data_IF_580070820931
#
_entry.id   IF_580070820931
#
_cell.length_a   1.000
_cell.length_b   1.000
_cell.length_c   1.000
_cell.angle_alpha   90.00
_cell.angle_beta   90.00
_cell.angle_gamma   90.00
#
_symmetry.space_group_name_H-M   'P 1'
#
loop_
_entity.id
_entity.type
_entity.pdbx_description
1 polymer ?
#
# COMPACT_ATOMS: atom_id res chain seq x y z
N UNK A 1 -4.90 4.32 0.39
CA UNK A 1 -4.68 3.67 -0.95
C UNK A 1 -5.59 3.89 -1.57
N UNK A 2 -6.95 3.47 -1.87
CA UNK A 2 -8.23 3.09 -2.29
C UNK A 2 -8.43 4.98 -2.74
N UNK A 3 -8.76 6.03 -1.72
CA UNK A 3 -8.52 7.15 -1.95
C UNK A 3 -7.76 7.87 -2.60
N UNK A 4 -6.64 7.80 -2.63
CA UNK A 4 -5.83 8.56 -3.30
C UNK A 4 -5.69 8.06 -5.02
N UNK A 5 -6.31 7.02 -5.10
CA UNK A 5 -6.14 6.31 -6.71
C UNK A 5 -7.41 6.48 -7.22
N UNK A 6 -8.39 6.76 -6.26
CA UNK A 6 -9.64 7.53 -7.45
C UNK A 6 -9.34 9.20 -7.57
N UNK A 7 -9.10 10.38 -6.60
CA UNK A 7 -8.41 10.66 -6.36
C UNK A 7 -8.03 11.59 -8.04
N UNK A 8 -6.44 10.37 -7.87
CA UNK A 8 -5.72 10.88 -9.75
C UNK A 8 -6.58 9.79 -10.99
N UNK A 9 -8.05 9.69 -10.65
CA UNK A 9 -8.75 9.22 -11.54
C UNK A 9 -8.72 7.78 -11.92
N UNK A 10 -8.05 6.85 -11.34
CA UNK A 10 -8.10 5.75 -11.34
C UNK A 10 -9.19 4.72 -10.85
N UNK A 11 -9.25 3.37 -10.80
CA UNK A 11 -10.61 2.91 -10.42
C UNK A 11 -9.94 1.65 -9.47
N UNK A 12 -10.25 2.41 -8.43
CA UNK A 12 -9.67 1.31 -7.22
C UNK A 12 -10.87 -0.13 -7.01
N UNK A 13 -10.11 -1.00 -6.67
CA UNK A 13 -11.17 -2.47 -6.43
C UNK A 13 -10.69 -2.58 -4.95
N UNK A 14 -11.00 -1.90 -3.44
CA UNK A 14 -10.77 -2.25 -2.43
C UNK A 14 -11.48 -3.66 -1.66
N UNK A 15 -10.22 -5.04 -1.62
CA UNK A 15 -10.88 -6.27 -0.92
C UNK A 15 -10.77 -6.23 0.37
N UNK A 16 -11.50 -6.10 1.20
CA UNK A 16 -11.26 -5.88 2.34
C UNK A 16 -12.58 -7.25 3.54
N UNK A 17 -12.32 -6.89 4.52
CA UNK A 17 -13.60 -7.14 5.30
C UNK A 17 -14.00 -6.45 6.17
N UNK A 18 -14.84 -5.49 6.81
CA UNK A 18 -15.51 -4.79 7.66
C UNK A 18 -16.37 -6.02 9.06
N UNK A 19 -15.96 -5.62 9.80
CA UNK A 19 -17.22 -5.86 11.15
C UNK A 19 -18.66 -5.23 11.33
N UNK A 20 -19.26 -6.18 11.97
CA UNK A 20 -20.66 -5.06 12.70
C UNK A 20 -21.09 -3.36 12.36
N UNK A 21 -19.61 -2.73 12.85
CA UNK A 21 -19.24 -1.58 12.64
C UNK A 21 -19.37 -0.57 11.71
N UNK A 22 -19.11 -1.59 10.41
CA UNK A 22 -18.50 -1.01 9.37
C UNK A 22 -19.48 0.26 8.45
N UNK A 23 -20.81 0.18 8.80
CA UNK A 23 -21.74 0.43 7.57
C UNK A 23 -21.46 1.75 7.17
N UNK A 24 -21.32 2.95 8.32
CA UNK A 24 -20.74 4.11 8.13
C UNK A 24 -19.75 4.13 7.51
N UNK A 25 -18.51 3.70 7.18
CA UNK A 25 -17.44 3.59 6.55
C UNK A 25 -17.14 2.24 5.05
N UNK A 26 -18.50 1.98 4.79
CA UNK A 26 -18.54 1.55 3.42
C UNK A 26 -19.26 2.81 2.93
N UNK A 27 -20.30 3.52 3.43
CA UNK A 27 -21.39 4.61 2.95
C UNK A 27 -20.32 5.45 2.62
N UNK A 28 -19.25 5.75 3.27
CA UNK A 28 -17.93 6.73 3.27
C UNK A 28 -17.21 6.18 1.73
N UNK A 29 -17.02 5.37 1.37
CA UNK A 29 -15.94 4.88 0.39
C UNK A 29 -17.58 4.61 -0.66
N UNK A 30 -18.67 4.16 -0.88
CA UNK A 30 -19.44 4.37 -1.88
C UNK A 30 -19.87 5.94 -2.35
N UNK A 31 -19.80 6.65 -1.40
CA UNK A 31 -20.16 8.08 -1.78
C UNK A 31 -18.82 8.77 -2.00
N UNK A 32 -17.59 8.14 -2.38
CA UNK A 32 -16.19 8.63 -3.23
C UNK A 32 -16.24 8.31 -4.22
N UNK A 33 -17.46 7.21 -4.89
CA UNK A 33 -17.48 6.45 -6.13
C UNK A 33 -16.16 5.34 -5.89
N UNK A 34 -16.11 4.73 -4.80
CA UNK A 34 -15.33 3.66 -5.07
C UNK A 34 -16.19 2.51 -5.26
N UNK A 35 -15.95 1.56 -5.56
CA UNK A 35 -16.54 0.08 -6.33
C UNK A 35 -16.29 -0.56 -4.97
N UNK A 36 -17.09 -0.94 -3.90
CA UNK A 36 -16.80 -1.40 -2.90
C UNK A 36 -17.52 -3.53 -2.93
N UNK A 37 -17.91 -3.71 -4.18
CA UNK A 37 -18.07 -5.19 -4.22
C UNK A 37 -17.54 -5.97 -3.59
N UNK A 38 -15.98 -6.16 -3.50
CA UNK A 38 -15.31 -6.94 -2.65
C UNK A 38 -14.80 -6.69 -1.30
N UNK A 39 -16.36 -5.73 -0.90
CA UNK A 39 -15.80 -5.31 0.71
C UNK A 39 -16.90 -6.28 0.92
N UNK A 40 -16.81 -7.08 2.19
CA UNK A 40 -17.29 -7.79 2.76
C UNK A 40 -17.63 -7.69 4.22
N UNK A 41 -18.41 -8.26 4.91
CA UNK A 41 -19.31 -7.80 6.35
C UNK A 41 -19.17 -9.01 6.82
N UNK A 42 -18.88 -8.88 8.60
CA UNK A 42 -18.74 -9.90 9.11
C UNK A 42 -19.64 -9.46 10.29
N UNK A 43 -20.22 -10.17 10.93
CA UNK A 43 -21.79 -9.42 12.06
C UNK A 43 -21.27 -9.85 13.68
N UNK A 44 -20.11 -10.92 13.83
CA UNK A 44 -19.69 -11.23 14.78
C UNK A 44 -18.67 -10.93 15.41
N UNK A 45 -17.94 -9.79 14.70
CA UNK A 45 -16.59 -9.03 15.34
C UNK A 45 -16.84 -7.84 14.62
N UNK A 46 -16.14 -6.79 15.44
CA UNK A 46 -15.61 -5.87 14.77
C UNK A 46 -14.70 -5.34 13.67
N UNK A 47 -14.76 -4.05 13.18
CA UNK A 47 -13.60 -3.47 12.21
C UNK A 47 -12.34 -3.47 12.36
N UNK A 48 -11.35 -3.92 11.59
CA UNK A 48 -9.90 -3.31 12.32
C UNK A 48 -9.87 -2.01 12.62
N UNK A 49 -9.32 -1.62 14.21
CA UNK A 49 -9.01 -0.69 14.43
C UNK A 49 -7.78 -0.40 14.90
N UNK A 50 -7.14 1.19 14.77
CA UNK A 50 -5.60 0.98 15.48
C UNK A 50 -6.07 2.44 15.91
N UNK A 51 -5.88 2.36 18.12
CA UNK A 51 -5.84 3.28 18.90
C UNK A 51 -4.54 3.50 18.39
N UNK A 52 -4.28 4.84 17.82
CA UNK A 52 -3.03 5.78 18.41
C UNK A 52 -3.02 6.70 19.01
N UNK A 53 -1.83 6.57 19.68
CA UNK A 53 -1.34 7.42 20.91
C UNK A 53 0.03 8.45 20.17
N UNK A 54 -0.17 9.78 20.32
CA UNK A 54 0.78 10.76 20.39
C UNK A 54 1.44 11.25 21.09
N UNK A 55 2.55 11.11 21.39
CA UNK A 55 2.94 12.16 22.33
C UNK A 55 3.57 13.72 21.59
N UNK A 56 3.96 14.61 22.64
CA UNK A 56 4.21 15.96 21.92
C UNK A 56 5.68 16.58 20.98
N UNK A 57 6.47 15.18 20.85
CA UNK A 57 7.52 14.92 20.03
C UNK A 57 6.93 13.95 18.90
N UNK A 58 5.65 13.86 18.46
CA UNK A 58 5.52 12.90 17.61
C UNK A 58 5.81 11.62 17.60
N UNK A 59 6.25 10.99 18.88
CA UNK A 59 6.18 9.47 19.29
C UNK A 59 4.61 8.48 19.22
N UNK A 60 4.64 7.50 18.34
CA UNK A 60 3.55 6.67 18.45
C UNK A 60 3.55 5.62 19.17
N UNK A 61 2.67 5.11 19.88
CA UNK A 61 1.99 3.82 20.43
C UNK A 61 0.91 3.33 20.01
N UNK A 62 1.10 2.50 19.06
CA UNK A 62 -0.37 2.27 18.08
C UNK A 62 -0.85 0.55 19.57
N UNK A 63 -2.21 0.34 19.89
CA UNK A 63 -2.58 -0.43 19.96
C UNK A 63 -3.94 -0.79 18.79
N UNK A 64 -3.35 -2.48 18.29
CA UNK A 64 -3.90 -2.56 17.26
C UNK A 64 -5.05 -3.71 17.31
N UNK A 65 -6.76 -3.60 16.69
CA UNK A 65 -7.25 -4.81 16.92
C UNK A 65 -7.63 -5.41 15.35
N UNK A 66 -7.29 -6.25 15.11
CA UNK A 66 -7.44 -6.79 13.58
C UNK A 66 -9.10 -7.09 13.75
N UNK A 67 -9.28 -7.46 14.19
CA UNK A 67 -10.96 -7.28 13.59
C UNK A 67 -11.20 -8.59 12.59
N UNK A 68 -12.32 -8.19 11.73
CA UNK A 68 -12.78 -8.51 10.63
C UNK A 68 -11.92 -9.22 9.70
N UNK A 69 -10.66 -8.33 10.06
CA UNK A 69 -9.29 -8.22 9.12
C UNK A 69 -8.93 -9.82 9.08
N UNK A 70 -9.04 -10.27 9.79
CA UNK A 70 -8.63 -11.33 9.97
C UNK A 70 -9.12 -12.53 9.51
N UNK A 71 -10.34 -12.14 8.63
CA UNK A 71 -11.62 -13.17 7.53
C UNK A 71 -11.43 -12.79 6.40
N UNK A 72 -9.90 -11.51 6.30
CA UNK A 72 -9.99 -11.16 4.89
C UNK A 72 -9.35 -12.04 4.05
N UNK A 73 -9.13 -13.64 4.00
CA UNK A 73 -9.15 -14.42 2.72
C UNK A 73 -10.11 -14.98 2.59
N UNK A 74 -11.64 -15.00 3.23
CA UNK A 74 -12.72 -15.16 2.59
C UNK A 74 -12.99 -14.59 1.38
N UNK A 75 -12.45 -13.55 0.82
CA UNK A 75 -12.48 -12.74 -0.18
C UNK A 75 -11.42 -13.27 -1.27
N UNK A 76 -11.96 -13.21 -2.50
CA UNK A 76 -11.53 -14.09 -3.64
C UNK A 76 -10.70 -13.12 -4.63
N UNK A 77 -9.75 -13.19 -5.43
CA UNK A 77 -9.05 -12.23 -6.48
C UNK A 77 -10.55 -12.62 -7.91
N UNK A 78 -10.84 -11.45 -7.91
CA UNK A 78 -11.95 -11.70 -9.11
C UNK A 78 -11.64 -11.41 -10.86
N UNK A 79 -10.83 -12.25 -10.83
CA UNK A 79 -10.43 -12.47 -12.59
C UNK A 79 -10.99 -11.90 -14.13
N UNK A 80 -12.60 -11.68 -12.91
CA UNK A 80 -13.79 -11.37 -14.24
C UNK A 80 -13.73 -9.47 -14.21
N UNK A 81 -13.03 -8.91 -12.80
CA UNK A 81 -12.87 -7.48 -12.97
C UNK A 81 -11.93 -7.35 -14.00
N UNK A 82 -11.24 -7.97 -14.24
CA UNK A 82 -9.75 -7.24 -15.19
C UNK A 82 -8.89 -6.00 -14.48
N UNK A 83 -8.84 -6.55 -13.68
CA UNK A 83 -7.56 -5.35 -13.04
C UNK A 83 -6.20 -5.90 -13.46
N UNK A 84 -5.59 -4.69 -13.96
CA UNK A 84 -4.61 -4.44 -14.69
C UNK A 84 -3.27 -4.57 -14.03
N UNK A 85 -3.29 -4.45 -12.26
CA UNK A 85 -3.01 -4.22 -11.60
C UNK A 85 -3.11 -4.54 -10.05
N UNK A 86 -2.52 -5.63 -9.20
CA UNK A 86 -2.75 -5.30 -8.00
C UNK A 86 -1.89 -5.01 -6.78
N UNK A 87 -2.16 -4.93 -5.20
CA UNK A 87 -1.10 -4.97 -4.21
C UNK A 87 -1.72 -5.42 -3.14
N UNK A 88 -0.64 -6.19 -2.66
CA UNK A 88 -0.44 -7.09 -1.63
C UNK A 88 -0.07 -6.09 -0.23
N UNK A 89 -1.38 -5.35 0.03
CA UNK A 89 -0.88 -4.31 1.34
C UNK A 89 -1.14 -5.13 2.68
N UNK A 90 -0.66 -4.36 3.91
CA UNK A 90 -0.77 -5.34 5.32
C UNK A 90 -2.30 -5.66 5.76
N UNK A 91 -2.87 -6.77 5.65
CA UNK A 91 -4.13 -7.18 5.44
C UNK A 91 -3.56 -8.94 6.80
N UNK A 92 -4.52 -9.40 6.76
CA UNK A 92 -4.84 -10.78 7.83
C UNK A 92 -3.60 -11.88 6.75
N UNK A 93 -2.65 -12.33 7.86
CA UNK A 93 -1.65 -13.59 7.38
C UNK A 93 -2.20 -14.40 6.26
N UNK A 94 -3.18 -15.14 6.65
CA UNK A 94 -3.71 -16.13 5.69
C UNK A 94 -3.91 -15.27 3.71
N UNK A 95 -5.02 -14.42 4.31
CA UNK A 95 -5.18 -13.74 3.32
C UNK A 95 -4.23 -12.79 2.28
N UNK A 96 -3.16 -12.37 2.59
CA UNK A 96 -1.97 -11.94 1.98
C UNK A 96 -1.47 -13.11 1.28
N UNK A 97 -1.08 -14.41 1.99
CA UNK A 97 -0.50 -15.49 1.24
C UNK A 97 -1.04 -15.78 0.38
N UNK A 98 -2.45 -15.96 0.15
CA UNK A 98 -3.64 -16.35 -0.81
C UNK A 98 -3.87 -15.46 -1.82
N UNK A 99 -4.16 -14.45 -1.53
CA UNK A 99 -4.34 -13.12 -2.55
C UNK A 99 -3.13 -13.51 -3.56
N UNK A 100 -1.56 -13.23 -2.93
CA UNK A 100 -0.23 -13.29 -3.67
C UNK A 100 -0.64 -14.36 -4.99
N UNK A 101 -0.80 -16.08 -4.72
CA UNK A 101 -0.92 -17.01 -4.81
C UNK A 101 -2.19 -16.86 -6.17
N UNK A 102 -2.84 -16.06 -5.84
CA UNK A 102 -4.59 -15.71 -6.64
C UNK A 102 -3.59 -14.89 -8.11
N UNK A 103 -3.20 -13.87 -7.58
CA UNK A 103 -2.92 -12.72 -8.72
C UNK A 103 -2.01 -13.64 -9.42
N UNK A 104 -0.66 -14.43 -8.96
CA UNK A 104 -0.04 -15.01 -10.22
C UNK A 104 -0.63 -16.52 -10.84
N UNK A 105 -1.93 -16.74 -10.44
CA UNK A 105 -2.59 -17.87 -11.34
C UNK A 105 -3.59 -17.13 -11.74
N UNK A 106 -4.16 -15.65 -11.77
CA UNK A 106 -4.57 -14.67 -12.84
C UNK A 106 -3.98 -14.37 -13.50
N UNK A 107 -2.33 -14.11 -13.68
CA UNK A 107 -1.61 -13.33 -14.56
C UNK A 107 -1.77 -12.23 -14.39
N UNK A 108 -2.60 -11.36 -13.10
CA UNK A 108 -1.97 -10.19 -12.98
C UNK A 108 -1.48 -9.66 -12.09
N UNK A 109 -0.28 -8.44 -12.45
CA UNK A 109 0.85 -8.48 -11.94
C UNK A 109 0.64 -7.43 -10.61
N UNK A 110 1.39 -7.26 -9.40
CA UNK A 110 1.13 -6.92 -8.61
C UNK A 110 2.06 -6.29 -7.12
N UNK A 111 1.97 -5.04 -6.81
CA UNK A 111 3.13 -4.97 -5.82
C UNK A 111 3.09 -5.62 -4.67
N UNK A 112 4.25 -5.78 -4.46
CA UNK A 112 3.77 -6.46 -2.59
C UNK A 112 4.63 -5.50 -1.83
N UNK A 113 3.44 -5.09 -1.20
CA UNK A 113 3.79 -3.82 0.01
C UNK A 113 3.71 -4.40 1.49
N UNK A 114 4.23 -4.87 2.19
CA UNK A 114 4.35 -5.87 3.27
C UNK A 114 4.31 -4.94 4.61
N UNK A 115 4.69 -4.12 4.56
CA UNK A 115 4.32 -2.62 5.76
C UNK A 115 4.76 -3.12 6.86
N UNK A 116 3.67 -2.32 8.17
CA UNK A 116 3.21 -3.59 9.39
C UNK A 116 3.76 -4.90 9.64
N UNK A 117 3.08 -5.35 8.35
CA UNK A 117 2.87 -7.27 8.23
C UNK A 117 4.12 -7.73 8.19
N UNK A 118 4.92 -7.15 8.20
CA UNK A 118 6.01 -7.76 7.62
C UNK A 118 6.89 -8.86 9.03
N UNK A 119 6.83 -8.44 9.94
CA UNK A 119 7.23 -9.66 11.28
C UNK A 119 6.13 -10.58 11.11
N UNK A 120 5.20 -11.22 10.40
CA UNK A 120 4.22 -12.10 10.44
C UNK A 120 4.71 -13.05 9.70
N UNK A 121 5.18 -12.91 9.39
CA UNK A 121 6.45 -13.93 8.09
C UNK A 121 8.19 -14.22 8.24
N UNK A 122 7.99 -15.98 7.42
CA UNK A 122 9.20 -16.01 8.20
C UNK A 122 10.12 -15.64 6.88
N UNK A 123 11.04 -15.42 6.79
CA UNK A 123 12.12 -15.26 5.48
C UNK A 123 12.02 -16.27 4.05
N UNK A 124 11.43 -17.24 4.37
CA UNK A 124 11.07 -18.07 3.02
C UNK A 124 10.16 -17.57 2.45
N UNK A 125 9.00 -17.32 3.59
CA UNK A 125 7.44 -16.99 3.20
C UNK A 125 7.95 -15.29 2.30
N UNK A 126 8.65 -14.23 2.85
CA UNK A 126 9.18 -13.33 2.06
C UNK A 126 9.79 -13.27 1.01
N UNK A 127 10.36 -14.19 0.99
CA UNK A 127 11.39 -14.39 -0.43
C UNK A 127 10.32 -15.50 -1.10
N UNK A 128 9.75 -16.06 -0.91
CA UNK A 128 8.29 -16.51 -2.13
C UNK A 128 7.39 -14.96 -2.64
N UNK A 129 7.06 -14.12 -1.43
CA UNK A 129 6.15 -13.07 -2.30
C UNK A 129 6.94 -12.12 -2.73
N UNK A 130 8.24 -12.35 -2.64
CA UNK A 130 8.99 -11.38 -3.55
C UNK A 130 9.62 -12.28 -5.08
N UNK A 131 9.70 -12.93 -5.57
CA UNK A 131 9.33 -14.30 -6.48
C UNK A 131 7.97 -14.29 -6.95
N UNK A 132 6.88 -13.69 -6.54
CA UNK A 132 5.58 -13.77 -6.98
C UNK A 132 5.24 -12.34 -7.44
N UNK A 133 6.08 -10.86 -6.62
CA UNK A 133 5.09 -10.32 -6.96
C UNK A 133 6.05 -9.08 -8.54
N UNK A 134 5.37 -8.66 -9.15
CA UNK A 134 6.43 -7.82 -10.09
C UNK A 134 6.83 -6.72 -9.46
N UNK A 135 6.61 -6.09 -8.41
CA UNK A 135 6.99 -4.45 -7.83
C UNK A 135 7.26 -5.18 -6.12
N UNK A 136 8.02 -4.89 -5.09
CA UNK A 136 8.40 -4.54 -4.26
C UNK A 136 8.22 -2.96 -3.48
N UNK A 137 7.69 -2.71 -2.47
CA UNK A 137 7.38 -1.00 -2.06
C UNK A 137 7.50 -1.47 -0.65
N UNK A 138 8.46 -0.80 0.12
CA UNK A 138 8.79 -0.55 2.02
C UNK A 138 9.44 0.94 1.82
N UNK A 139 9.48 0.91 3.21
CA UNK A 139 9.72 2.35 3.56
C UNK A 139 11.73 1.29 4.44
N UNK A 140 12.14 2.59 4.69
CA UNK A 140 14.10 2.48 5.31
C UNK A 140 14.15 1.27 6.08
N UNK A 141 12.94 1.74 7.30
CA UNK A 141 13.01 0.13 8.11
C UNK A 141 13.06 -0.87 7.70
N UNK A 142 11.45 -1.24 6.86
CA UNK A 142 10.78 -2.38 6.37
C UNK A 142 11.70 -2.78 5.56
N UNK A 143 12.41 -2.32 4.67
CA UNK A 143 13.80 -2.51 3.63
C UNK A 143 14.60 -3.36 4.15
N UNK A 144 15.16 -2.60 5.07
CA UNK A 144 16.48 -3.15 6.45
C UNK A 144 16.14 -4.51 6.75
N UNK A 145 14.66 -4.72 7.65
CA UNK A 145 14.09 -5.88 7.91
C UNK A 145 14.10 -7.25 6.60
N UNK A 146 13.06 -6.33 5.75
CA UNK A 146 13.54 -7.65 4.54
C UNK A 146 14.59 -8.03 3.93
N UNK A 147 15.47 -7.18 4.41
CA UNK A 147 16.96 -7.69 3.65
C UNK A 147 17.55 -8.57 4.87
N UNK A 148 17.03 -7.81 5.97
CA UNK A 148 17.87 -8.98 7.14
C UNK A 148 17.02 -10.46 7.42
N UNK A 149 15.59 -10.24 6.85
CA UNK A 149 15.04 -11.95 6.94
C UNK A 149 15.09 -12.72 5.94
N UNK A 150 15.22 -12.27 4.71
CA UNK A 150 15.32 -13.15 3.42
C UNK A 150 16.76 -13.38 2.90
N UNK A 151 18.27 -12.46 3.96
CA UNK A 151 19.56 -12.97 3.46
C UNK A 151 19.72 -11.82 2.00
N UNK A 152 18.94 -11.11 1.45
CA UNK A 152 19.19 -10.57 0.09
C UNK A 152 19.17 -9.07 0.19
N UNK A 153 20.03 -8.87 -0.31
CA UNK A 153 20.84 -7.36 -0.06
C UNK A 153 18.92 -6.13 -1.04
N UNK A 154 18.78 -5.02 -0.68
CA UNK A 154 18.14 -4.73 -1.71
C UNK A 154 18.23 -4.45 -3.58
N UNK A 155 19.66 -4.74 -3.69
CA UNK A 155 19.97 -4.84 -5.10
C UNK A 155 20.18 -6.20 -5.74
N UNK A 156 20.00 -7.04 -4.61
CA UNK A 156 19.74 -8.21 -5.38
C UNK A 156 17.77 -8.55 -4.86
N UNK A 157 17.72 -8.39 -3.96
CA UNK A 157 15.75 -8.04 -4.56
C UNK A 157 15.34 -7.32 -6.03
N UNK A 158 15.87 -6.28 -6.03
CA UNK A 158 15.70 -5.45 -7.18
C UNK A 158 15.89 -6.41 -8.59
N UNK A 159 16.80 -7.04 -8.56
CA UNK A 159 16.98 -8.05 -9.75
C UNK A 159 15.46 -9.27 -9.98
N UNK A 160 14.83 -9.75 -8.72
CA UNK A 160 14.00 -10.69 -8.91
C UNK A 160 12.80 -10.28 -9.31
N UNK A 161 13.06 -8.40 -8.73
CA UNK A 161 11.23 -8.08 -9.58
C UNK A 161 11.66 -6.98 -10.63
N UNK A 162 10.60 -6.24 -11.35
CA UNK A 162 10.56 -5.27 -12.39
C UNK A 162 10.86 -3.79 -11.65
N UNK A 163 10.69 -3.84 -10.38
CA UNK A 163 11.78 -2.82 -9.41
C UNK A 163 11.11 -3.02 -7.79
N UNK A 164 12.13 -2.03 -7.49
CA UNK A 164 11.53 -1.92 -5.66
C UNK A 164 11.92 -0.51 -5.70
N UNK A 165 11.09 0.14 -5.10
CA UNK A 165 11.16 1.14 -4.26
C UNK A 165 10.97 1.70 -2.61
N UNK A 166 12.18 1.88 -2.33
CA UNK A 166 12.18 2.42 -0.73
C UNK A 166 12.01 3.81 -0.70
N UNK A 167 11.00 4.05 0.72
CA UNK A 167 10.11 5.70 0.35
C UNK A 167 11.28 6.10 1.70
N UNK A 168 11.68 7.16 2.10
CA UNK A 168 13.03 7.72 2.81
C UNK A 168 12.03 9.26 3.32
N UNK A 169 10.74 8.67 3.67
CA UNK A 169 10.15 10.10 4.25
C UNK A 169 10.17 11.21 3.85
N UNK A 170 10.76 12.50 4.39
CA UNK A 170 11.51 14.14 3.52
C UNK A 170 12.59 13.67 2.80
N UNK A 171 13.55 12.57 2.49
CA UNK A 171 14.13 12.49 1.82
C UNK A 171 13.95 12.08 0.30
N UNK A 172 12.67 11.56 0.34
CA UNK A 172 11.96 11.01 -0.92
C UNK A 172 11.71 9.75 -0.95
N UNK A 173 12.61 8.83 -1.65
CA UNK A 173 12.64 7.76 -2.26
C UNK A 173 13.55 7.02 -3.25
N UNK A 174 14.08 5.75 -2.87
CA UNK A 174 15.15 5.48 -3.67
C UNK A 174 14.40 4.04 -4.77
N UNK A 175 14.78 4.25 -5.88
CA UNK A 175 13.81 3.14 -7.17
C UNK A 175 15.15 2.08 -7.36
N UNK A 176 15.40 0.88 -7.10
CA UNK A 176 16.23 0.03 -7.65
C UNK A 176 15.56 -1.09 -8.78
N UNK A 177 15.89 -1.05 -10.16
CA UNK A 177 15.41 -2.00 -11.37
C UNK A 177 17.09 -2.07 -11.25
N UNK A 178 16.25 -3.70 -11.77
CA UNK A 178 18.05 -4.34 -12.09
C UNK A 178 19.24 -4.35 -11.46
N UNK A 179 19.00 -4.21 -9.88
CA UNK A 179 20.47 -3.79 -8.99
C UNK A 179 20.81 -2.56 -9.15
N UNK A 180 19.91 -1.49 -9.97
CA UNK A 180 20.51 -0.15 -10.15
C UNK A 180 20.02 0.32 -9.46
N UNK A 181 20.53 1.76 -8.40
CA UNK A 181 19.95 2.83 -7.69
C UNK A 181 19.34 3.78 -8.35
N UNK A 182 18.30 4.43 -8.69
CA UNK A 182 18.08 6.07 -8.49
C UNK A 182 17.05 6.57 -7.72
N UNK A 183 18.02 7.97 -6.97
CA UNK A 183 17.18 8.59 -6.15
C UNK A 183 16.19 9.42 -7.08
N UNK A 184 15.02 9.71 -6.24
CA UNK A 184 13.61 10.57 -6.65
C UNK A 184 13.62 11.51 -5.48
N UNK A 185 13.94 12.53 -5.44
CA UNK A 185 13.73 13.59 -3.87
C UNK A 185 12.55 13.62 -4.13
N UNK A 186 12.37 14.05 -2.77
CA UNK A 186 11.19 15.02 -1.90
C UNK A 186 10.42 15.69 -2.69
N UNK A 187 9.25 15.74 -2.65
CA UNK A 187 8.47 17.29 -2.73
C UNK A 187 8.43 18.31 -1.64
N UNK A 188 8.84 19.33 -1.44
CA UNK A 188 8.63 19.77 -0.14
C UNK A 188 6.88 20.51 0.53
N UNK A 189 6.83 19.59 1.02
CA UNK A 189 5.05 20.25 1.63
C UNK A 189 4.94 22.03 1.76
N UNK A 190 4.00 22.60 1.72
CA UNK A 190 3.04 23.65 2.22
C UNK A 190 3.86 23.32 3.61
N UNK A 191 3.08 22.85 4.63
CA UNK A 191 3.49 22.39 5.63
C UNK A 191 3.49 21.47 6.37
N UNK A 192 3.95 20.48 7.40
CA UNK A 192 3.60 19.21 8.23
C UNK A 192 2.45 19.34 8.95
N UNK A 193 1.96 18.46 9.20
CA UNK A 193 0.32 18.07 9.79
C UNK A 193 0.05 17.13 10.10
N UNK A 194 0.07 16.32 9.67
CA UNK A 194 -0.16 14.42 9.89
C UNK A 194 0.44 13.79 8.66
N UNK A 195 1.31 12.88 9.50
CA UNK A 195 2.20 11.91 8.42
C UNK A 195 1.19 10.78 8.56
N UNK A 196 -0.01 10.52 8.97
CA UNK A 196 -0.77 9.45 9.06
C UNK A 196 -1.28 8.97 7.62
N UNK A 197 -0.89 7.96 6.94
CA UNK A 197 -1.73 7.66 5.18
C UNK A 197 -0.84 8.60 4.67
N UNK A 198 0.29 8.88 4.70
CA UNK A 198 1.61 9.89 3.72
C UNK A 198 1.85 8.66 2.96
N UNK A 199 1.87 7.24 3.38
CA UNK A 199 2.49 5.57 2.73
C UNK A 199 1.25 5.31 1.61
N UNK A 200 0.10 5.37 2.10
CA UNK A 200 -1.02 4.82 1.33
C UNK A 200 -1.36 6.06 0.35
N UNK A 201 -1.21 7.38 0.53
CA UNK A 201 -1.19 8.48 -0.68
C UNK A 201 0.17 7.90 -1.67
N UNK A 202 0.96 7.61 -1.39
CA UNK A 202 2.14 7.50 -2.10
C UNK A 202 1.82 6.26 -3.14
N UNK A 203 1.55 5.08 -2.20
CA UNK A 203 0.86 3.92 -3.28
C UNK A 203 -0.26 4.06 -3.99
N UNK A 204 -1.21 4.85 -4.03
CA UNK A 204 -1.91 5.21 -4.93
C UNK A 204 -1.67 5.43 -6.10
N UNK A 205 -1.07 6.53 -6.04
CA UNK A 205 0.11 6.84 -6.95
C UNK A 205 0.97 6.05 -7.86
N UNK A 206 1.65 5.62 -7.03
CA UNK A 206 2.07 4.40 -7.38
C UNK A 206 1.68 3.42 -8.52
N UNK A 207 0.64 3.02 -8.10
CA UNK A 207 -0.63 2.25 -8.85
C UNK A 207 -0.83 2.95 -9.91
N UNK A 208 -1.29 4.03 -9.72
CA UNK A 208 -1.91 5.11 -10.96
C UNK A 208 -0.98 5.07 -11.93
N UNK A 209 0.22 5.54 -11.80
CA UNK A 209 1.33 5.23 -12.84
C UNK A 209 1.90 3.62 -13.47
N UNK A 210 1.72 3.05 -12.45
CA UNK A 210 2.12 1.16 -12.82
C UNK A 210 0.90 1.30 -13.94
N UNK A 211 -0.27 0.98 -13.43
CA UNK A 211 -1.22 0.83 -14.46
C UNK A 211 -1.70 1.39 -15.84
N UNK A 212 -1.06 2.97 -16.04
CA UNK A 212 -0.62 3.57 -17.29
C UNK A 212 0.95 3.02 -17.84
N UNK A 213 1.75 1.99 -17.48
CA UNK A 213 2.73 1.93 -18.07
C UNK A 213 4.23 2.39 -17.98
N UNK A 214 3.82 3.56 -16.66
CA UNK A 214 4.77 4.42 -16.68
C UNK A 214 6.21 4.22 -16.21
N UNK A 215 7.18 4.35 -16.37
CA UNK A 215 8.63 4.57 -15.46
C UNK A 215 8.59 4.45 -14.13
N UNK A 216 8.85 3.52 -13.32
CA UNK A 216 9.09 3.11 -12.22
C UNK A 216 9.61 4.71 -11.39
N UNK A 217 10.56 5.64 -11.57
CA UNK A 217 11.07 6.92 -11.17
C UNK A 217 9.69 8.34 -11.35
N UNK A 218 9.04 8.07 -12.46
CA UNK A 218 7.98 9.01 -12.80
C UNK A 218 6.68 8.53 -11.66
N UNK A 219 6.20 7.03 -11.53
CA UNK A 219 5.71 6.98 -10.84
C UNK A 219 6.35 7.34 -9.44
N UNK A 220 7.47 6.79 -8.86
CA UNK A 220 7.92 7.60 -7.44
C UNK A 220 7.42 9.09 -7.19
N UNK A 221 7.89 9.84 -8.69
CA UNK A 221 7.98 11.07 -8.30
C UNK A 221 6.57 11.99 -8.18
N UNK A 222 5.32 11.25 -8.55
CA UNK A 222 4.06 11.60 -8.70
C UNK A 222 3.61 10.71 -6.96
N UNK A 223 4.27 9.45 -6.49
CA UNK A 223 4.27 9.38 -4.57
C UNK A 223 4.25 10.75 -4.01
N UNK A 224 5.70 10.72 -4.70
CA UNK A 224 6.17 12.01 -3.74
C UNK A 224 5.45 13.47 -3.50
N UNK A 225 4.77 13.83 -4.73
CA UNK A 225 3.74 14.68 -4.92
C UNK A 225 2.72 14.72 -3.73
N UNK A 226 1.98 13.51 -4.27
CA UNK A 226 0.73 13.39 -3.48
C UNK A 226 0.85 13.11 -1.98
N UNK A 227 2.20 12.21 -1.45
CA UNK A 227 2.36 12.42 -0.32
C UNK A 227 2.63 13.35 0.23
N UNK A 228 3.01 14.79 -0.06
CA UNK A 228 3.19 16.00 0.07
C UNK A 228 2.34 16.85 0.28
N UNK A 229 1.20 16.53 -0.40
CA UNK A 229 -0.35 17.28 -0.27
C UNK A 229 -1.14 16.25 1.14
N UNK A 230 -0.44 15.50 1.05
CA UNK A 230 -1.93 14.96 2.23
C UNK A 230 -0.83 15.16 3.18
N UNK A 231 0.51 15.22 3.89
CA UNK A 231 0.80 15.61 4.74
C UNK A 231 0.73 16.90 5.18
N UNK A 232 -0.01 17.99 4.35
CA UNK A 232 0.00 19.14 4.59
C UNK A 232 -1.34 18.91 5.09
N UNK A 233 -2.57 17.96 5.53
CA UNK A 233 -3.75 17.57 6.04
C UNK A 233 -4.33 17.37 6.77
N UNK A 234 -4.92 16.76 7.70
CA UNK A 234 -5.56 16.34 9.05
C UNK A 234 -6.42 15.19 8.24
N UNK A 235 -5.42 13.90 8.61
CA UNK A 235 -6.32 12.69 8.54
C UNK A 235 -5.83 12.02 7.00
N UNK A 236 -6.18 10.96 6.96
CA UNK A 236 -5.88 10.16 5.57
C UNK A 236 -6.20 10.33 4.34
N UNK A 237 -7.54 11.04 4.54
CA UNK A 237 -8.84 11.18 3.21
C UNK A 237 -9.34 12.36 2.82
N UNK A 238 -8.59 13.68 3.47
CA UNK A 238 -9.40 14.42 3.90
C UNK A 238 -8.10 15.68 2.86
N UNK A 239 -7.46 15.63 1.82
CA UNK A 239 -6.83 15.89 0.97
C UNK A 239 -7.32 16.37 -0.51
N UNK A 240 -7.24 17.10 -1.02
CA UNK A 240 -7.77 16.99 -2.36
C UNK A 240 -6.31 17.39 -3.58
N UNK A 241 -6.31 17.03 -4.95
CA UNK A 241 -5.39 17.08 -5.83
C UNK A 241 -4.95 18.94 -6.37
N UNK A 242 -4.38 19.43 -6.14
CA UNK A 242 -3.81 21.02 -6.36
C UNK A 242 -3.31 20.91 -8.49
N UNK A 243 -3.40 19.98 -8.60
CA UNK A 243 -2.44 19.94 -10.07
C UNK A 243 -3.38 18.77 -10.95
N UNK A 244 -3.53 19.06 -12.23
CA UNK A 244 -3.93 17.93 -13.03
C UNK A 244 -2.49 16.66 -13.47
N UNK A 245 -3.36 15.38 -13.37
CA UNK A 245 -2.31 14.24 -13.71
C UNK A 245 -1.88 13.96 -14.67
N UNK A 246 -0.91 14.43 -15.53
CA UNK A 246 -0.75 14.31 -17.30
C UNK A 246 0.09 12.93 -17.60
#
# INVERSE_FOLDING_TARGET
IAYSLKLLGGEPLPMAMLGSDGADYLQRLESLDIDCRHVGQVQDTYTAQAMIMTDRDNNQITAFHPGAMMQAHANRIDVGAKASVGIIAPDGRDAMLEHAAQFVAAGIPFVFDPGQGLPMFSGEELAKFIDQASWVTVNDYEGKMLSDRTGWTLAEISRKVEGLVVTLGAEGCEVWVAGEKTHVPAVVPKQVVDPTGCGDAWRGALLFGLERGWALPRCAALGNRVGALKIAQRGPQNYTLDFAVE
#
